data_IF_023355928183
#
_entry.id   IF_023355928183
#
_cell.length_a   1.000
_cell.length_b   1.000
_cell.length_c   1.000
_cell.angle_alpha   90.00
_cell.angle_beta   90.00
_cell.angle_gamma   90.00
#
_symmetry.space_group_name_H-M   'P 1'
#
loop_
_entity.id
_entity.type
_entity.pdbx_description
1 polymer ?
#
# COMPACT_ATOMS: atom_id res chain seq x y z
N UNK A 1 5.42 -11.40 -18.09
CA UNK A 1 3.91 -10.70 -18.24
C UNK A 1 3.48 -11.24 -19.73
N UNK A 2 2.02 -11.19 -19.78
CA UNK A 2 1.43 -11.79 -20.87
C UNK A 2 2.28 -11.28 -22.08
N UNK A 3 2.89 -12.10 -23.17
CA UNK A 3 3.83 -11.30 -24.14
C UNK A 3 2.75 -10.87 -25.00
N UNK A 4 1.51 -11.29 -25.36
CA UNK A 4 0.76 -11.09 -26.27
C UNK A 4 0.27 -9.81 -26.37
N UNK A 5 -0.44 -9.68 -24.88
CA UNK A 5 -1.08 -8.27 -24.60
C UNK A 5 0.25 -7.21 -24.39
N UNK A 6 0.74 -7.44 -23.93
CA UNK A 6 2.45 -6.84 -23.65
C UNK A 6 2.67 -6.13 -25.17
N UNK A 7 2.85 -6.87 -25.99
CA UNK A 7 3.13 -6.37 -27.42
C UNK A 7 2.19 -5.64 -27.95
N UNK A 8 0.98 -6.07 -27.74
CA UNK A 8 -0.56 -5.66 -28.26
C UNK A 8 -0.37 -3.79 -27.97
N UNK A 9 -0.15 -3.54 -26.65
CA UNK A 9 -0.73 -2.54 -25.83
C UNK A 9 0.58 -1.32 -26.23
N UNK A 10 1.82 -1.92 -26.29
CA UNK A 10 3.42 -0.89 -27.19
C UNK A 10 2.58 -0.66 -28.65
N UNK A 11 2.49 -1.93 -29.28
CA UNK A 11 1.73 -1.10 -30.67
C UNK A 11 0.97 -0.11 -30.83
N UNK A 12 0.04 -0.21 -30.04
CA UNK A 12 -1.36 0.65 -29.95
C UNK A 12 -1.09 1.57 -28.83
N UNK A 13 -0.45 2.12 -28.28
CA UNK A 13 0.16 3.09 -27.30
C UNK A 13 0.72 4.40 -28.42
N UNK A 14 -0.17 5.86 -27.86
CA UNK A 14 0.06 6.58 -28.12
C UNK A 14 -0.04 7.97 -27.07
N UNK A 15 1.10 8.59 -27.51
CA UNK A 15 1.01 10.06 -26.35
C UNK A 15 -0.23 10.89 -26.11
N UNK A 16 -0.97 11.07 -27.39
CA UNK A 16 -2.23 11.58 -27.21
C UNK A 16 -3.49 10.69 -26.41
N UNK A 17 -3.33 9.26 -26.65
CA UNK A 17 -4.05 8.17 -25.90
C UNK A 17 -3.81 8.39 -24.19
N UNK A 18 -2.43 8.64 -23.81
CA UNK A 18 -1.85 8.40 -22.57
C UNK A 18 -2.36 10.10 -21.73
N UNK A 19 -2.26 11.14 -22.83
CA UNK A 19 -2.84 12.56 -21.97
C UNK A 19 -4.21 12.54 -22.00
N UNK A 20 -5.05 11.83 -22.38
CA UNK A 20 -6.82 11.97 -22.55
C UNK A 20 -6.84 10.70 -21.40
N UNK A 21 -6.15 9.88 -21.19
CA UNK A 21 -5.97 9.23 -20.01
C UNK A 21 -5.73 9.31 -18.55
N UNK A 22 -4.93 10.71 -18.88
CA UNK A 22 -4.19 11.38 -17.41
C UNK A 22 -5.81 12.50 -17.18
N UNK A 23 -6.05 13.45 -18.48
CA UNK A 23 -7.30 14.36 -18.45
C UNK A 23 -8.19 13.42 -17.90
N UNK A 24 -8.62 12.29 -18.12
CA UNK A 24 -10.08 11.95 -17.73
C UNK A 24 -10.16 11.42 -16.49
N UNK A 25 -8.87 10.71 -16.04
CA UNK A 25 -8.62 10.77 -14.34
C UNK A 25 -8.79 11.68 -13.73
N UNK A 26 -8.10 13.17 -14.41
CA UNK A 26 -8.00 14.16 -13.84
C UNK A 26 -9.81 15.03 -13.61
N UNK A 27 -10.29 15.20 -14.45
CA UNK A 27 -11.61 14.73 -14.61
C UNK A 27 -12.48 14.10 -13.44
N UNK A 28 -12.54 13.28 -13.34
CA UNK A 28 -13.45 12.31 -12.80
C UNK A 28 -13.07 12.56 -11.36
N UNK A 29 -11.65 12.97 -10.71
CA UNK A 29 -11.11 12.95 -9.01
C UNK A 29 -11.52 14.44 -9.20
N UNK A 30 -11.72 15.44 -10.16
CA UNK A 30 -11.15 17.13 -9.62
C UNK A 30 -9.96 17.52 -9.60
N UNK A 31 -8.75 16.73 -9.97
CA UNK A 31 -7.20 17.30 -9.67
C UNK A 31 -6.80 16.17 -10.32
N UNK A 32 -5.71 16.42 -10.78
CA UNK A 32 -4.64 15.82 -11.49
C UNK A 32 -3.69 15.33 -10.40
N UNK A 33 -3.56 14.00 -10.92
CA UNK A 33 -2.13 12.94 -10.44
C UNK A 33 -0.61 14.23 -9.59
N UNK A 34 -0.46 14.26 -8.79
CA UNK A 34 0.29 15.24 -8.25
C UNK A 34 1.93 14.01 -8.12
N UNK A 35 1.94 12.85 -8.68
CA UNK A 35 2.89 11.80 -8.76
C UNK A 35 2.90 11.39 -10.25
N UNK A 36 3.82 10.54 -10.98
CA UNK A 36 4.01 10.06 -12.30
C UNK A 36 3.03 8.87 -12.05
N UNK A 37 2.53 9.28 -13.14
CA UNK A 37 1.48 7.42 -13.33
C UNK A 37 1.76 6.70 -14.66
N UNK A 38 2.66 5.50 -14.24
CA UNK A 38 2.96 5.00 -15.53
C UNK A 38 1.85 4.94 -16.97
N UNK A 39 3.20 5.12 -18.11
CA UNK A 39 2.40 5.25 -19.20
C UNK A 39 1.95 3.72 -19.57
N UNK A 40 1.35 2.57 -18.69
CA UNK A 40 1.31 1.20 -19.08
C UNK A 40 0.86 0.53 -17.90
N UNK A 41 -0.33 0.04 -17.68
CA UNK A 41 -0.56 -1.23 -16.74
C UNK A 41 0.09 -2.75 -17.25
N UNK A 42 -0.05 -3.13 -16.12
CA UNK A 42 0.87 -4.53 -15.94
C UNK A 42 0.33 -5.82 -16.37
N UNK A 43 0.41 -6.71 -16.87
CA UNK A 43 -0.44 -7.75 -17.53
C UNK A 43 0.20 -9.42 -16.87
N UNK A 44 -0.36 -9.71 -16.03
CA UNK A 44 0.15 -10.68 -14.61
C UNK A 44 -0.68 -12.24 -15.48
N UNK A 45 0.23 -13.08 -15.87
CA UNK A 45 -0.34 -14.08 -16.56
C UNK A 45 -0.30 -15.23 -15.19
N UNK A 46 -1.58 -16.12 -15.40
CA UNK A 46 -2.68 -17.03 -14.83
C UNK A 46 -1.27 -17.71 -13.27
N UNK A 47 -0.14 -18.22 -13.73
CA UNK A 47 1.04 -18.92 -13.21
C UNK A 47 1.34 -18.08 -11.85
N UNK A 48 1.58 -16.29 -12.49
CA UNK A 48 2.02 -15.98 -11.43
C UNK A 48 1.12 -15.62 -10.88
N UNK A 49 -0.11 -15.21 -10.99
CA UNK A 49 -1.27 -14.60 -10.43
C UNK A 49 -1.42 -15.73 -9.08
N UNK A 50 -1.64 -17.02 -9.47
CA UNK A 50 -1.39 -18.03 -8.71
C UNK A 50 -0.54 -17.80 -7.38
N UNK A 51 0.69 -17.77 -8.01
CA UNK A 51 1.89 -17.44 -6.87
C UNK A 51 1.98 -16.22 -5.67
N UNK A 52 1.29 -15.65 -6.79
CA UNK A 52 0.66 -13.89 -5.64
C UNK A 52 -0.57 -14.49 -4.82
N UNK A 53 -1.56 -14.59 -5.22
CA UNK A 53 -2.84 -15.18 -4.53
C UNK A 53 -2.39 -16.53 -3.14
N UNK A 54 -1.60 -16.94 -3.51
CA UNK A 54 -1.32 -18.26 -2.69
C UNK A 54 -0.32 -17.67 -1.27
N UNK A 55 0.27 -17.08 -1.87
CA UNK A 55 1.66 -16.39 -1.09
C UNK A 55 0.47 -15.79 -0.13
N UNK A 56 -0.42 -14.66 -0.64
CA UNK A 56 -1.20 -13.88 0.15
C UNK A 56 -1.62 -14.15 1.30
N UNK A 57 -2.54 -15.48 0.67
CA UNK A 57 -3.31 -16.44 1.40
C UNK A 57 -2.45 -16.94 2.43
N UNK A 58 -1.43 -17.34 2.39
CA UNK A 58 -0.66 -17.95 3.33
C UNK A 58 0.07 -16.67 4.30
N UNK A 59 0.06 -15.74 4.41
CA UNK A 59 -0.09 -14.30 5.22
C UNK A 59 -1.18 -13.87 5.78
N UNK A 60 -2.02 -13.89 4.86
CA UNK A 60 -3.48 -13.98 5.49
C UNK A 60 -4.05 -14.81 6.96
N UNK A 61 -3.11 -15.87 6.46
CA UNK A 61 -3.58 -17.20 7.93
C UNK A 61 -2.60 -16.85 8.71
N UNK A 62 -1.60 -15.90 8.71
CA UNK A 62 -1.17 -15.50 9.95
C UNK A 62 -1.32 -14.21 10.38
N UNK A 63 -2.17 -13.34 10.12
CA UNK A 63 -2.73 -12.17 10.51
C UNK A 63 -3.75 -12.52 11.17
N UNK A 64 -4.66 -13.48 10.68
CA UNK A 64 -5.61 -14.09 11.22
C UNK A 64 -5.69 -15.34 11.82
N UNK A 65 -4.61 -15.26 12.90
CA UNK A 65 -4.31 -16.51 14.25
C UNK A 65 -4.52 -15.30 15.18
N UNK A 66 -5.70 -16.36 16.36
CA UNK A 66 -5.77 -15.83 17.57
C UNK A 66 -5.25 -14.86 18.56
N UNK A 67 -4.12 -15.27 17.85
CA UNK A 67 -2.63 -14.66 19.25
C UNK A 67 -1.80 -13.60 18.26
N UNK A 68 -2.12 -13.65 17.39
CA UNK A 68 -1.56 -12.61 16.49
C UNK A 68 -0.98 -10.94 17.23
N UNK A 69 -2.54 -10.48 17.56
CA UNK A 69 -2.48 -9.42 18.61
C UNK A 69 -1.16 -9.39 19.56
N UNK A 70 -1.45 -10.45 20.36
CA UNK A 70 -0.07 -10.88 21.22
C UNK A 70 0.93 -10.59 20.78
N UNK A 71 1.19 -11.98 19.86
CA UNK A 71 2.70 -11.62 19.04
C UNK A 71 2.99 -10.39 18.49
N UNK A 72 2.38 -9.86 17.78
CA UNK A 72 2.31 -8.26 17.47
C UNK A 72 2.85 -6.98 18.12
N UNK A 73 2.57 -7.65 19.76
CA UNK A 73 2.75 -6.24 20.34
C UNK A 73 4.01 -5.66 20.90
N UNK A 74 5.29 -6.02 20.28
CA UNK A 74 6.48 -5.50 20.35
C UNK A 74 6.83 -4.61 18.70
N UNK A 75 5.64 -4.91 18.41
CA UNK A 75 5.47 -3.84 17.08
C UNK A 75 5.36 -2.49 17.41
N UNK A 76 4.86 -1.92 18.59
CA UNK A 76 4.72 -0.68 18.83
C UNK A 76 6.26 -0.41 18.98
N UNK A 77 6.12 1.60 18.56
CA UNK A 77 6.72 2.15 19.42
C UNK A 77 6.28 2.37 20.82
N UNK A 78 7.10 2.26 21.98
CA UNK A 78 5.97 2.90 23.23
C UNK A 78 5.51 4.23 23.62
N UNK A 79 5.59 5.33 22.29
CA UNK A 79 5.17 5.97 22.94
C UNK A 79 3.67 6.63 21.24
N UNK A 80 3.47 5.44 20.63
CA UNK A 80 2.74 5.28 19.04
C UNK A 80 1.57 4.64 19.46
N UNK A 81 1.06 3.78 21.02
CA UNK A 81 -0.14 3.08 21.32
C UNK A 81 -1.14 3.71 21.35
N UNK A 82 -2.04 4.10 20.28
CA UNK A 82 -4.33 4.04 20.56
C UNK A 82 -4.71 3.55 21.31
N UNK A 83 -5.60 3.96 22.08
CA UNK A 83 -6.07 2.68 23.17
C UNK A 83 -7.31 2.65 22.29
N UNK A 84 -8.15 1.14 22.75
CA UNK A 84 -9.50 1.11 22.02
C UNK A 84 -9.44 0.57 20.59
N UNK A 85 -8.41 -0.35 20.76
CA UNK A 85 -8.19 -1.04 19.25
C UNK A 85 -9.16 -2.16 18.54
N UNK A 86 -9.60 -1.73 17.47
CA UNK A 86 -10.69 -2.87 16.73
C UNK A 86 -10.11 -4.36 16.55
N UNK A 87 -11.01 -4.86 16.89
CA UNK A 87 -10.75 -6.66 16.39
C UNK A 87 -9.79 -7.06 15.58
N UNK A 88 -9.90 -6.53 13.93
CA UNK A 88 -8.96 -6.60 12.81
C UNK A 88 -8.64 -5.64 12.56
N UNK A 89 -7.78 -5.13 11.76
CA UNK A 89 -7.54 -4.13 10.67
C UNK A 89 -8.74 -4.23 9.36
N UNK A 90 -8.81 -3.21 8.98
CA UNK A 90 -9.64 -2.96 7.53
C UNK A 90 -9.15 -3.43 6.33
N UNK A 91 -8.41 -2.81 6.56
CA UNK A 91 -7.48 -3.14 4.81
C UNK A 91 -6.31 -3.57 5.23
N UNK A 92 -5.60 -4.30 4.27
CA UNK A 92 -4.38 -5.03 3.91
C UNK A 92 -3.82 -5.16 2.89
N UNK A 93 -2.42 -4.69 2.69
CA UNK A 93 -1.64 -4.94 1.45
C UNK A 93 -0.49 -5.25 1.89
N UNK A 94 0.17 -5.93 0.56
CA UNK A 94 0.96 -6.72 0.43
C UNK A 94 1.65 -6.75 -0.85
N UNK A 95 3.31 -5.93 -0.91
CA UNK A 95 3.81 -5.88 -1.75
C UNK A 95 5.03 -7.13 -2.48
N UNK A 96 4.83 -7.33 -3.83
CA UNK A 96 5.58 -8.50 -3.77
C UNK A 96 6.52 -7.79 -5.40
N UNK A 97 7.79 -7.82 -5.19
CA UNK A 97 8.48 -7.46 -6.11
C UNK A 97 8.23 -8.87 -7.87
N UNK A 98 8.69 -8.57 -8.87
CA UNK A 98 8.44 -9.74 -10.06
C UNK A 98 10.22 -9.87 -10.05
N UNK A 99 9.97 -11.34 -9.98
CA UNK A 99 11.67 -11.92 -10.09
C UNK A 99 11.51 -13.40 -11.07
N UNK A 100 13.23 -13.60 -11.21
CA UNK A 100 12.68 -14.73 -12.18
C UNK A 100 13.27 -16.21 -11.78
N UNK A 101 12.83 -17.06 -11.14
CA UNK A 101 13.41 -18.26 -10.62
C UNK A 101 14.24 -19.19 -11.62
N UNK A 102 15.48 -20.10 -11.11
CA UNK A 102 16.49 -20.61 -11.93
C UNK A 102 16.07 -21.02 -13.52
N UNK A 103 14.91 -21.16 -13.39
CA UNK A 103 14.02 -21.85 -15.04
C UNK A 103 13.86 -20.38 -16.04
N UNK A 104 14.06 -19.09 -15.32
CA UNK A 104 13.91 -17.73 -15.96
C UNK A 104 11.96 -17.54 -15.77
N UNK A 105 11.42 -18.19 -15.27
CA UNK A 105 10.38 -18.29 -15.22
C UNK A 105 9.66 -17.13 -13.94
N UNK A 106 8.84 -16.00 -14.01
CA UNK A 106 8.35 -15.35 -13.68
C UNK A 106 7.75 -15.62 -11.77
N UNK A 107 8.55 -15.10 -11.07
CA UNK A 107 7.76 -15.57 -9.64
C UNK A 107 7.71 -13.92 -8.70
N UNK A 108 6.73 -14.23 -7.63
CA UNK A 108 6.86 -13.08 -6.78
C UNK A 108 7.89 -13.38 -6.12
N UNK A 109 8.32 -12.16 -5.08
CA UNK A 109 9.40 -12.10 -3.98
C UNK A 109 8.27 -11.04 -2.90
N UNK A 110 7.62 -11.69 -1.75
CA UNK A 110 7.58 -10.60 -0.76
C UNK A 110 8.57 -9.47 -0.48
N UNK A 111 8.32 -8.24 -0.23
CA UNK A 111 8.45 -7.04 -0.44
C UNK A 111 8.45 -6.30 1.13
N UNK A 112 7.07 -6.08 1.19
CA UNK A 112 6.18 -5.43 2.47
C UNK A 112 4.97 -5.83 2.67
N UNK A 113 4.78 -4.98 3.50
CA UNK A 113 3.00 -5.73 3.80
C UNK A 113 2.81 -4.43 4.95
N UNK A 114 1.00 -4.64 4.69
CA UNK A 114 0.94 -3.09 5.60
C UNK A 114 -0.37 -2.83 6.13
N UNK A 115 -0.67 -2.90 6.70
CA UNK A 115 -2.64 -2.21 7.86
C UNK A 115 -2.71 -1.05 7.11
N UNK A 116 -2.85 -0.58 6.54
CA UNK A 116 -2.90 0.56 6.05
C UNK A 116 -4.01 1.02 4.45
N UNK A 117 -4.90 2.17 5.02
CA UNK A 117 -6.12 2.06 4.00
C UNK A 117 -5.34 2.95 2.50
N UNK A 118 -4.34 3.38 1.77
CA UNK A 118 -3.69 3.67 0.69
C UNK A 118 -4.19 3.75 -0.75
N UNK A 119 -4.73 4.48 -1.05
CA UNK A 119 -5.01 4.39 -2.98
C UNK A 119 -5.79 3.61 -2.80
N UNK A 120 -6.93 2.95 -2.08
CA UNK A 120 -8.15 1.84 -2.79
C UNK A 120 -9.01 2.82 -3.30
N UNK A 121 -9.65 3.75 -3.34
CA UNK A 121 -10.49 4.52 -4.22
C UNK A 121 -9.87 5.20 -5.22
N UNK A 122 -9.00 5.41 -5.48
CA UNK A 122 -7.90 5.64 -6.55
C UNK A 122 -7.41 4.62 -7.64
N UNK A 123 -7.80 3.31 -6.89
CA UNK A 123 -7.17 2.38 -7.77
C UNK A 123 -8.40 1.85 -8.88
N UNK A 124 -9.61 2.24 -8.66
CA UNK A 124 -10.61 1.45 -9.20
C UNK A 124 -10.45 2.59 -10.28
N UNK A 125 -10.74 3.77 -9.87
CA UNK A 125 -10.37 4.85 -11.47
C UNK A 125 -9.77 4.75 -12.10
N UNK A 126 -8.33 4.58 -11.53
CA UNK A 126 -7.27 4.30 -12.15
C UNK A 126 -7.10 3.42 -13.52
N UNK A 127 -7.67 1.82 -12.55
CA UNK A 127 -7.87 0.42 -13.43
C UNK A 127 -9.35 0.94 -14.86
N UNK A 128 -10.24 1.84 -14.38
CA UNK A 128 -11.36 1.83 -15.27
C UNK A 128 -10.66 2.71 -16.36
N UNK A 129 -10.11 4.02 -16.32
CA UNK A 129 -9.76 4.58 -16.92
C UNK A 129 -8.66 4.21 -18.18
N UNK A 130 -7.64 2.93 -17.51
CA UNK A 130 -6.76 2.53 -18.28
C UNK A 130 -8.01 1.59 -19.34
N UNK A 131 -8.75 0.73 -19.06
CA UNK A 131 -9.61 0.11 -19.97
C UNK A 131 -10.45 0.72 -21.03
N UNK A 132 -10.65 1.91 -20.28
CA UNK A 132 -11.40 3.13 -21.50
C UNK A 132 -10.49 3.38 -22.44
N UNK A 133 -9.07 3.33 -22.03
CA UNK A 133 -8.45 4.51 -23.18
C UNK A 133 -7.73 3.33 -23.84
N UNK A 134 -7.45 2.48 -23.58
CA UNK A 134 -6.48 1.75 -24.03
C UNK A 134 -7.25 0.39 -24.69
N UNK A 135 -8.36 -0.23 -24.45
CA UNK A 135 -9.08 -1.25 -24.40
C UNK A 135 -8.42 -2.36 -24.22
N UNK A 136 -8.44 -2.61 -22.90
CA UNK A 136 -7.82 -3.74 -22.45
C UNK A 136 -9.22 -5.03 -22.24
N UNK A 137 -8.58 -6.25 -22.85
CA UNK A 137 -9.43 -7.12 -23.16
C UNK A 137 -10.07 -8.00 -21.67
N UNK A 138 -11.12 -8.49 -22.09
CA UNK A 138 -12.00 -9.38 -20.83
C UNK A 138 -11.39 -10.72 -20.82
N UNK A 139 -10.39 -10.74 -21.07
CA UNK A 139 -9.41 -12.31 -20.93
C UNK A 139 -8.55 -11.87 -19.37
N UNK A 140 -8.73 -10.42 -19.01
CA UNK A 140 -7.65 -10.22 -17.83
C UNK A 140 -8.85 -8.96 -16.98
N UNK A 141 -8.24 -9.32 -15.34
CA UNK A 141 -8.89 -8.19 -14.79
C UNK A 141 -8.45 -7.47 -13.59
N UNK A 142 -8.61 -6.57 -13.02
CA UNK A 142 -8.13 -5.85 -12.38
C UNK A 142 -8.75 -6.44 -10.95
N UNK A 143 -9.78 -6.65 -10.87
CA UNK A 143 -10.48 -7.24 -9.35
C UNK A 143 -10.46 -8.65 -9.23
N UNK A 144 -10.74 -9.16 -8.05
CA UNK A 144 -10.41 -10.46 -7.64
C UNK A 144 -11.67 -10.77 -6.82
N UNK A 145 -11.82 -11.86 -6.91
CA UNK A 145 -12.95 -12.49 -5.61
C UNK A 145 -14.64 -12.47 -6.54
N UNK A 146 -14.59 -12.02 -8.04
CA UNK A 146 -15.93 -11.60 -8.50
C UNK A 146 -16.45 -10.11 -8.08
N UNK A 147 -15.62 -9.19 -7.88
CA UNK A 147 -15.38 -7.98 -7.99
C UNK A 147 -15.70 -7.08 -9.10
N UNK A 148 -16.17 -6.06 -9.53
CA UNK A 148 -16.28 -4.84 -10.45
C UNK A 148 -16.62 -3.69 -9.81
N UNK A 149 -16.39 -2.32 -10.56
CA UNK A 149 -16.31 -1.21 -10.06
C UNK A 149 -17.48 -1.03 -9.37
N UNK A 150 -18.85 -1.85 -9.52
CA UNK A 150 -20.16 -0.95 -8.66
C UNK A 150 -20.12 -1.93 -7.13
N UNK A 151 -19.86 -3.17 -7.09
CA UNK A 151 -19.96 -3.97 -6.06
C UNK A 151 -18.07 -3.29 -5.38
N UNK A 152 -17.44 -3.24 -6.16
CA UNK A 152 -16.31 -2.72 -5.48
C UNK A 152 -16.54 -1.57 -4.70
N UNK A 153 -16.76 -0.70 -5.31
CA UNK A 153 -17.11 0.81 -4.34
C UNK A 153 -18.18 1.01 -3.54
N UNK A 154 -19.33 0.10 -3.54
CA UNK A 154 -19.93 -0.42 -2.49
C UNK A 154 -19.64 -1.24 -0.88
N UNK A 155 -18.81 -1.90 -1.79
CA UNK A 155 -17.88 -3.18 -0.43
C UNK A 155 -17.22 -1.38 0.55
N UNK A 156 -16.25 -0.78 -0.47
CA UNK A 156 -15.36 0.57 0.10
C UNK A 156 -16.62 1.69 0.82
N UNK A 157 -17.44 1.97 0.24
CA UNK A 157 -18.26 2.65 1.15
C UNK A 157 -19.07 2.02 2.34
N UNK A 158 -19.07 0.42 2.13
CA UNK A 158 -20.00 -0.51 3.73
C UNK A 158 -19.01 -0.36 4.88
N UNK A 159 -17.29 -0.19 4.24
CA UNK A 159 -16.58 -0.95 5.18
C UNK A 159 -16.15 0.57 5.62
N UNK A 160 -16.19 2.22 4.77
CA UNK A 160 -15.60 3.42 5.43
C UNK A 160 -16.85 4.13 6.24
N UNK A 161 -17.91 3.98 5.11
CA UNK A 161 -19.09 4.91 5.97
C UNK A 161 -20.00 4.06 7.38
N UNK A 162 -19.89 2.74 6.61
CA UNK A 162 -20.45 1.90 7.74
C UNK A 162 -21.81 2.39 8.08
N UNK A 163 -22.36 2.33 9.43
CA UNK A 163 -23.84 2.62 9.90
C UNK A 163 -23.95 4.38 10.10
N UNK A 164 -22.93 5.20 9.95
CA UNK A 164 -23.17 6.62 9.92
C UNK A 164 -23.42 6.96 8.68
N UNK A 165 -23.90 8.54 8.72
CA UNK A 165 -24.21 9.95 7.78
C UNK A 165 -22.41 9.93 7.41
N UNK A 166 -23.04 10.05 5.93
CA UNK A 166 -21.11 10.51 5.60
C UNK A 166 -20.51 12.06 5.59
N UNK A 167 -21.56 12.52 6.63
CA UNK A 167 -20.73 13.95 7.23
C UNK A 167 -20.49 13.75 8.45
N UNK A 168 -20.55 12.61 9.29
CA UNK A 168 -19.82 11.96 10.69
C UNK A 168 -19.28 11.27 10.61
N UNK A 169 -18.04 11.02 9.15
CA UNK A 169 -16.89 10.60 8.98
C UNK A 169 -16.26 11.12 8.18
N UNK A 170 -14.82 11.26 8.73
CA UNK A 170 -13.93 11.93 8.18
C UNK A 170 -13.03 11.07 7.85
N UNK A 171 -12.25 11.70 6.54
CA UNK A 171 -11.23 11.33 5.97
C UNK A 171 -10.17 12.42 6.81
N UNK A 172 -9.07 11.67 7.13
CA UNK A 172 -8.20 12.50 8.43
C UNK A 172 -6.75 12.49 7.91
N UNK A 173 -6.13 13.59 7.79
CA UNK A 173 -4.76 13.16 6.89
C UNK A 173 -3.57 14.74 7.86
N UNK A 174 -2.79 14.18 7.81
CA UNK A 174 -1.96 15.59 8.16
C UNK A 174 -1.51 16.53 6.77
N UNK A 175 -2.10 17.49 6.87
CA UNK A 175 -2.01 18.65 5.46
C UNK A 175 -2.59 17.79 4.08
N UNK A 176 -3.54 17.47 4.41
CA UNK A 176 -4.07 16.62 3.24
C UNK A 176 -4.03 16.83 1.85
N UNK A 177 -4.34 18.11 1.59
CA UNK A 177 -4.40 19.09 0.07
C UNK A 177 -2.79 18.91 -0.11
N UNK A 178 -1.65 18.85 0.42
CA UNK A 178 -0.51 18.99 0.01
C UNK A 178 -0.10 17.51 -0.11
N UNK A 179 -0.15 16.43 0.23
CA UNK A 179 -0.13 15.28 -0.27
C UNK A 179 -0.04 14.61 -1.37
N UNK A 180 1.41 14.18 -2.30
CA UNK A 180 1.01 13.69 -3.03
C UNK A 180 -0.22 12.95 -3.80
N UNK A 181 -0.72 12.25 -2.99
CA UNK A 181 -1.81 11.22 -3.16
C UNK A 181 -2.87 11.85 -3.05
N UNK A 182 -3.42 13.27 -2.80
CA UNK A 182 -4.33 14.13 -2.67
C UNK A 182 -5.38 14.13 -3.58
N UNK A 183 -5.08 12.92 -4.90
CA UNK A 183 -6.38 12.46 -5.97
C UNK A 183 -6.83 11.46 -4.99
N UNK A 184 -6.20 10.56 -5.07
CA UNK A 184 -6.84 9.60 -3.83
C UNK A 184 -7.96 10.10 -2.91
N UNK A 185 -8.15 11.34 -2.22
CA UNK A 185 -9.00 11.97 -1.57
C UNK A 185 -9.98 12.45 -1.56
N UNK A 186 -9.85 13.40 -3.15
CA UNK A 186 -10.93 13.97 -3.50
C UNK A 186 -11.40 13.16 -4.15
N UNK A 187 -11.29 11.97 -4.95
CA UNK A 187 -12.39 11.01 -5.10
C UNK A 187 -12.75 10.28 -4.18
N UNK A 188 -12.32 10.07 -3.16
CA UNK A 188 -13.03 9.26 -1.95
C UNK A 188 -13.77 10.07 -1.50
N UNK A 189 -13.91 11.36 -1.40
CA UNK A 189 -14.46 11.84 -1.22
C UNK A 189 -15.94 12.21 -2.05
N UNK A 190 -15.68 11.87 -3.41
CA UNK A 190 -16.53 12.22 -4.42
C UNK A 190 -17.51 11.09 -4.61
N UNK A 191 -17.13 9.88 -4.43
CA UNK A 191 -17.77 8.32 -4.48
C UNK A 191 -18.23 7.87 -3.23
N UNK A 192 -17.78 8.69 -1.69
CA UNK A 192 -18.38 8.28 -0.62
C UNK A 192 -18.92 9.28 0.08
N UNK A 193 -18.73 10.56 0.15
CA UNK A 193 -19.51 11.79 0.25
C UNK A 193 -18.66 12.03 1.60
N UNK A 194 -17.66 11.70 1.72
CA UNK A 194 -16.73 12.21 3.28
C UNK A 194 -16.36 13.45 3.20
N UNK A 195 -15.64 14.12 4.16
CA UNK A 195 -15.16 14.86 3.88
C UNK A 195 -14.05 15.03 4.24
N UNK A 196 -13.07 15.47 3.75
CA UNK A 196 -11.16 15.05 4.12
C UNK A 196 -10.47 16.53 4.91
N UNK A 197 -10.18 16.21 5.85
CA UNK A 197 -9.99 16.45 7.08
C UNK A 197 -8.75 16.87 7.55
N UNK A 198 -8.03 17.77 7.75
CA UNK A 198 -6.88 17.97 8.56
C UNK A 198 -6.51 17.55 9.79
N UNK A 199 -5.51 17.11 10.71
CA UNK A 199 -5.62 16.89 11.52
C UNK A 199 -5.97 18.09 12.57
N UNK A 200 -5.22 19.23 11.92
CA UNK A 200 -5.66 20.60 12.57
C UNK A 200 -6.83 21.21 12.68
N UNK A 201 -7.86 20.75 11.78
CA UNK A 201 -8.93 21.49 12.11
C UNK A 201 -10.03 20.67 12.85
N UNK A 202 -9.18 19.58 13.42
CA UNK A 202 -10.64 18.66 14.73
C UNK A 202 -10.49 19.39 15.77
N UNK A 203 -11.73 19.61 16.27
CA UNK A 203 -12.29 20.38 17.74
C UNK A 203 -12.64 19.40 18.35
N UNK A 204 -11.61 19.01 19.47
CA UNK A 204 -11.84 18.09 21.01
C UNK A 204 -13.00 19.35 21.92
N UNK A 205 -14.20 18.38 21.84
CA UNK A 205 -14.34 18.46 23.09
C UNK A 205 -15.10 17.38 24.26
N UNK A 206 -14.11 17.94 24.93
CA UNK A 206 -13.98 16.21 25.77
C UNK A 206 -13.61 15.17 25.05
N UNK A 207 -14.28 13.74 24.95
CA UNK A 207 -14.03 12.53 24.41
C UNK A 207 -14.45 12.86 23.12
N UNK A 208 -15.36 13.86 22.79
CA UNK A 208 -15.92 13.71 21.05
C UNK A 208 -14.49 14.80 20.20
N UNK A 209 -15.10 14.43 19.36
CA UNK A 209 -14.52 14.79 18.12
C UNK A 209 -14.87 15.83 16.91
N UNK A 210 -14.96 16.92 16.84
CA UNK A 210 -15.81 17.67 15.80
C UNK A 210 -15.39 18.23 14.47
N UNK A 211 -15.63 18.70 13.37
CA UNK A 211 -15.39 19.04 12.24
C UNK A 211 -16.26 19.99 11.76
N UNK A 212 -16.46 21.69 11.87
CA UNK A 212 -17.43 22.40 11.74
C UNK A 212 -18.53 22.59 12.32
N UNK A 213 -18.95 21.99 13.52
CA UNK A 213 -19.69 21.61 14.74
C UNK A 213 -20.31 20.09 14.32
N UNK A 214 -20.10 19.64 13.17
CA UNK A 214 -20.26 18.46 13.23
C UNK A 214 -19.86 17.24 13.87
N UNK A 215 -20.21 16.33 14.64
CA UNK A 215 -19.84 15.57 15.71
C UNK A 215 -19.31 14.35 14.28
N UNK A 216 -18.03 13.89 14.72
CA UNK A 216 -17.43 12.87 14.41
C UNK A 216 -18.18 11.65 14.66
N UNK A 217 -18.35 10.42 14.10
CA UNK A 217 -18.77 9.55 14.57
C UNK A 217 -17.18 8.31 14.39
N UNK A 218 -16.98 8.29 12.93
CA UNK A 218 -16.07 7.24 12.46
C UNK A 218 -14.84 8.24 11.48
N UNK A 219 -13.70 7.87 12.08
CA UNK A 219 -12.67 8.52 11.49
C UNK A 219 -11.77 7.34 10.10
N UNK A 220 -11.81 7.84 8.62
CA UNK A 220 -11.42 6.64 7.81
C UNK A 220 -9.63 7.26 7.75
N UNK A 221 -9.03 6.88 8.58
CA UNK A 221 -7.66 6.98 9.05
C UNK A 221 -6.57 6.98 7.92
N UNK A 222 -5.85 8.27 7.46
CA UNK A 222 -4.77 8.11 6.87
C UNK A 222 -3.32 8.90 7.30
N UNK A 223 -3.87 8.96 8.53
CA UNK A 223 -2.28 9.57 9.22
C UNK A 223 -1.67 8.76 9.51
N UNK A 224 -0.16 8.87 9.13
CA UNK A 224 1.19 8.08 9.15
C UNK A 224 1.42 8.95 10.67
N UNK A 225 1.60 8.03 11.87
CA UNK A 225 2.27 9.02 13.13
C UNK A 225 3.49 9.27 13.38
N UNK A 226 4.41 8.47 12.43
CA UNK A 226 6.15 8.80 12.23
C UNK A 226 6.33 9.93 11.68
N UNK A 227 5.83 10.16 10.61
CA UNK A 227 5.30 11.16 9.65
C UNK A 227 4.54 12.71 10.37
N UNK A 228 3.27 12.54 10.93
CA UNK A 228 3.12 13.20 12.42
C UNK A 228 3.91 14.01 13.27
N UNK A 229 4.43 12.67 14.06
CA UNK A 229 5.74 13.31 14.84
C UNK A 229 7.05 14.42 13.91
N UNK A 230 7.30 14.02 12.99
CA UNK A 230 8.20 14.67 12.51
C UNK A 230 7.88 16.00 12.00
N UNK A 231 6.38 16.04 11.83
CA UNK A 231 5.99 17.89 11.42
C UNK A 231 5.47 18.23 12.51
N UNK A 232 4.96 17.58 13.94
CA UNK A 232 4.78 18.57 14.52
C UNK A 232 5.03 19.76 15.07
N UNK A 233 6.51 20.04 15.20
CA UNK A 233 6.92 21.03 14.85
C UNK A 233 6.54 22.35 14.30
N UNK A 234 6.16 21.97 13.44
CA UNK A 234 5.73 22.99 12.21
C UNK A 234 4.07 23.32 11.70
N UNK A 235 3.32 22.26 12.61
CA UNK A 235 2.44 22.23 13.00
C UNK A 235 1.35 22.84 13.81
N UNK A 236 0.29 24.05 13.75
CA UNK A 236 -0.39 24.77 14.66
C UNK A 236 -0.53 23.56 15.74
N UNK A 237 -0.87 24.21 16.73
CA UNK A 237 -1.51 23.21 17.89
C UNK A 237 -2.98 22.52 17.29
N UNK A 238 -2.84 21.17 17.93
CA UNK A 238 -3.81 20.38 17.42
C UNK A 238 -4.06 19.39 18.30
N UNK A 239 -4.96 18.14 18.20
CA UNK A 239 -5.66 17.18 18.96
C UNK A 239 -4.48 16.24 18.76
N UNK A 240 -4.12 15.80 20.13
CA UNK A 240 -3.34 14.21 20.34
C UNK A 240 -4.67 13.22 20.24
N UNK A 241 -4.09 12.01 18.71
CA UNK A 241 -4.73 11.33 18.70
C UNK A 241 -4.65 10.32 19.62
N UNK A 242 -3.72 10.06 20.55
CA UNK A 242 -3.54 9.28 21.29
C UNK A 242 -4.20 9.23 22.81
N UNK A 243 -4.82 9.60 22.66
CA UNK A 243 -6.43 9.98 23.74
C UNK A 243 -7.34 9.09 23.38
N UNK A 244 -8.05 8.42 24.39
CA UNK A 244 -9.35 7.39 24.01
C UNK A 244 -10.51 8.57 24.05
N UNK A 245 -10.26 8.56 22.28
CA UNK A 245 -11.93 9.30 21.92
C UNK A 245 -13.15 8.58 21.48
N UNK A 246 -14.74 9.04 21.63
CA UNK A 246 -15.63 8.40 21.41
C UNK A 246 -15.52 8.37 19.62
N UNK A 247 -15.20 7.78 19.20
CA UNK A 247 -14.66 7.44 18.16
C UNK A 247 -14.25 6.37 17.25
N UNK A 248 -15.16 5.50 16.02
CA UNK A 248 -14.74 4.44 15.53
C UNK A 248 -13.60 4.60 14.78
N UNK A 249 -12.46 3.80 14.50
CA UNK A 249 -11.44 4.27 13.50
C UNK A 249 -11.46 2.85 12.31
N UNK A 250 -11.02 3.27 11.10
CA UNK A 250 -11.16 2.52 9.84
C UNK A 250 -9.54 3.24 8.87
N UNK A 251 -8.87 2.63 9.55
CA UNK A 251 -8.62 1.37 10.17
C UNK A 251 -7.95 2.14 11.67
N UNK A 252 -8.02 1.09 12.51
CA UNK A 252 -7.23 2.02 13.43
C UNK A 252 -5.75 2.19 13.75
N UNK A 253 -5.59 2.83 14.12
CA UNK A 253 -4.10 3.24 13.23
C UNK A 253 -2.92 2.41 13.58
N UNK A 254 -3.06 1.61 14.88
CA UNK A 254 -2.20 0.43 15.56
C UNK A 254 -2.01 -0.47 14.17
N UNK A 255 -2.90 -0.89 13.72
CA UNK A 255 -2.74 -1.70 12.75
C UNK A 255 -1.51 -1.67 11.64
N UNK A 256 -1.42 -0.50 11.44
CA UNK A 256 -0.03 0.19 10.39
C UNK A 256 1.28 -0.47 10.95
N UNK A 257 1.35 -0.56 12.63
CA UNK A 257 2.12 -1.25 13.27
C UNK A 257 2.27 -2.62 13.64
N UNK A 258 1.09 -3.27 13.79
CA UNK A 258 1.44 -4.87 13.71
C UNK A 258 0.89 -5.31 12.37
N UNK A 259 0.90 -4.69 11.32
CA UNK A 259 1.02 -5.52 10.10
C UNK A 259 2.24 -4.53 9.59
N UNK A 260 3.30 -4.98 9.48
CA UNK A 260 4.61 -4.13 9.37
C UNK A 260 5.59 -4.80 8.91
N UNK A 261 6.55 -4.35 8.57
CA UNK A 261 7.87 -5.02 8.48
C UNK A 261 8.42 -6.51 9.63
N UNK A 262 7.28 -5.69 11.01
CA UNK A 262 8.07 -6.58 12.12
C UNK A 262 7.61 -7.86 11.79
N UNK A 263 6.53 -8.58 10.86
CA UNK A 263 5.83 -9.83 11.00
C UNK A 263 6.70 -10.68 9.63
N UNK A 264 7.73 -10.10 8.89
CA UNK A 264 8.44 -10.70 8.20
C UNK A 264 9.09 -11.77 8.51
N UNK A 265 9.80 -11.40 9.78
CA UNK A 265 10.67 -13.15 9.82
C UNK A 265 9.74 -14.36 10.49
N UNK A 266 8.27 -13.75 10.71
CA UNK A 266 7.32 -15.06 10.40
C UNK A 266 7.05 -15.61 9.68
N UNK A 267 6.88 -14.87 8.41
CA UNK A 267 6.25 -15.72 7.01
C UNK A 267 7.33 -16.69 6.73
N UNK A 268 6.86 -17.69 6.66
CA UNK A 268 7.62 -18.93 5.96
C UNK A 268 6.95 -19.24 4.34
N UNK A 269 7.90 -18.64 3.63
CA UNK A 269 7.46 -19.35 2.09
C UNK A 269 8.24 -18.81 1.03
N UNK A 270 8.62 -19.79 -0.13
CA UNK A 270 9.64 -19.67 -0.84
C UNK A 270 9.34 -18.94 -1.85
N UNK A 271 8.62 -18.03 -1.65
CA UNK A 271 8.12 -16.44 -2.18
C UNK A 271 8.05 -15.30 -1.32
N UNK A 272 9.11 -15.77 -0.12
CA UNK A 272 9.21 -14.89 1.11
C UNK A 272 10.60 -14.78 1.35
N UNK A 273 11.43 -14.08 1.32
CA UNK A 273 12.92 -13.98 1.10
C UNK A 273 12.99 -13.94 2.72
N UNK A 274 14.17 -14.95 2.96
CA UNK A 274 14.41 -15.43 4.38
C UNK A 274 14.80 -13.96 5.26
N UNK A 275 14.25 -13.72 6.36
CA UNK A 275 14.16 -12.23 7.39
C UNK A 275 14.18 -12.98 9.10
N UNK A 276 14.85 -11.98 9.45
CA UNK A 276 14.99 -12.16 10.73
C UNK A 276 15.38 -11.14 11.53
N UNK A 277 15.22 -10.99 12.88
CA UNK A 277 15.47 -9.94 13.98
C UNK A 277 17.22 -9.37 13.92
N UNK A 278 17.51 -8.57 13.81
CA UNK A 278 19.39 -8.23 13.69
C UNK A 278 20.08 -9.14 15.37
N UNK A 279 19.07 -9.03 16.49
CA UNK A 279 19.68 -9.60 17.63
C UNK A 279 19.05 -11.47 17.49
N UNK A 280 18.62 -12.03 16.47
CA UNK A 280 18.11 -13.57 17.28
C UNK A 280 18.80 -14.21 16.13
N UNK A 281 20.26 -14.21 15.84
CA UNK A 281 21.33 -14.80 15.51
C UNK A 281 22.53 -14.03 14.73
N UNK A 282 23.57 -15.13 14.58
CA UNK A 282 24.98 -14.50 13.81
C UNK A 282 24.58 -14.04 12.65
N UNK A 283 25.55 -13.11 12.62
CA UNK A 283 25.41 -12.11 11.13
C UNK A 283 26.04 -13.30 9.95
N UNK A 284 25.83 -13.45 9.06
CA UNK A 284 26.18 -14.04 7.70
C UNK A 284 27.27 -13.93 7.74
N UNK A 285 28.34 -13.96 7.07
CA UNK A 285 29.60 -13.79 6.32
C UNK A 285 29.19 -12.70 5.08
N UNK A 286 28.08 -13.29 3.95
CA UNK A 286 27.73 -12.61 2.54
C UNK A 286 26.98 -11.41 3.01
N UNK A 287 27.20 -10.35 3.85
CA UNK A 287 26.45 -9.27 3.99
C UNK A 287 26.20 -8.42 3.19
N UNK A 288 26.43 -8.31 1.90
CA UNK A 288 26.23 -8.18 0.40
C UNK A 288 25.07 -8.53 -0.25
N UNK A 289 24.39 -9.79 0.30
CA UNK A 289 23.35 -9.88 -0.01
C UNK A 289 22.01 -10.16 0.87
N UNK A 290 22.19 -9.15 1.49
CA UNK A 290 21.38 -8.86 2.22
C UNK A 290 20.67 -7.19 2.23
N UNK A 291 19.54 -7.42 2.67
CA UNK A 291 19.29 -5.70 3.02
C UNK A 291 18.89 -5.61 4.53
N UNK A 292 19.48 -4.59 5.23
CA UNK A 292 19.11 -3.77 6.61
C UNK A 292 18.06 -3.20 6.25
N UNK A 293 16.70 -3.63 7.38
CA UNK A 293 15.70 -2.37 7.43
C UNK A 293 15.32 -2.29 9.12
N UNK A 294 15.16 -1.10 9.32
CA UNK A 294 14.59 -0.42 10.86
C UNK A 294 12.85 -0.94 10.69
N UNK A 295 12.32 -0.86 12.09
CA UNK A 295 10.82 -1.79 11.67
C UNK A 295 10.41 -0.40 11.70
N UNK A 296 10.75 0.73 12.74
CA UNK A 296 9.91 1.83 12.79
C UNK A 296 9.98 3.21 12.02
N UNK A 297 10.54 2.40 10.93
CA UNK A 297 10.91 3.50 9.31
C UNK A 297 9.82 3.26 8.09
N UNK A 298 9.18 3.75 7.89
CA UNK A 298 8.43 3.93 6.82
C UNK A 298 8.06 4.19 4.93
N UNK A 299 7.73 3.79 4.26
CA UNK A 299 8.40 4.61 3.03
C UNK A 299 9.70 4.17 2.04
N UNK A 300 10.22 2.97 2.68
CA UNK A 300 11.77 2.89 2.40
C UNK A 300 12.85 3.85 2.79
N UNK A 301 12.17 4.56 3.79
CA UNK A 301 13.55 5.39 4.66
C UNK A 301 14.36 4.54 5.32
N UNK A 302 15.49 4.75 5.91
CA UNK A 302 16.45 4.26 6.56
C UNK A 302 17.20 2.44 5.99
N UNK A 303 16.57 2.25 4.62
CA UNK A 303 17.07 1.01 4.31
C UNK A 303 18.06 0.82 3.91
N UNK A 304 18.86 0.21 4.33
CA UNK A 304 20.44 -0.47 3.81
C UNK A 304 20.58 -1.53 3.11
N UNK A 305 20.80 -1.40 1.26
CA UNK A 305 20.58 -2.46 0.76
C UNK A 305 21.71 -2.86 0.55
N UNK A 306 23.21 -2.37 0.32
CA UNK A 306 24.66 -2.75 0.37
C UNK A 306 25.32 -3.01 1.89
N UNK A 307 24.45 -3.98 2.67
CA UNK A 307 24.78 -4.08 3.84
C UNK A 307 25.99 -4.22 4.29
N UNK A 308 27.38 -3.50 4.91
CA UNK A 308 28.37 -3.85 5.50
C UNK A 308 28.46 -3.94 7.06
N UNK A 309 29.41 -4.78 7.86
CA UNK A 309 29.92 -4.73 9.30
C UNK A 309 29.18 -3.44 9.88
N UNK A 310 29.93 -2.71 9.22
CA UNK A 310 30.24 -0.79 9.96
C UNK A 310 28.92 -0.57 10.04
N UNK A 311 27.86 -0.81 8.85
CA UNK A 311 26.21 -0.20 8.70
C UNK A 311 25.29 -0.94 10.55
N UNK A 312 26.29 -2.49 10.56
CA UNK A 312 25.73 -3.11 11.64
C UNK A 312 26.17 -2.63 13.03
N UNK A 313 27.11 -2.07 13.05
CA UNK A 313 28.01 -2.09 14.58
C UNK A 313 27.74 -0.66 15.05
N UNK A 314 26.82 0.38 14.18
CA UNK A 314 26.70 1.42 14.89
C UNK A 314 25.54 1.47 15.32
N UNK A 315 24.25 0.22 14.91
CA UNK A 315 22.77 -0.01 15.38
C UNK A 315 23.01 0.04 17.17
N UNK A 316 22.29 0.74 17.86
CA UNK A 316 22.23 0.50 19.23
C UNK A 316 20.85 0.03 19.71
N UNK A 317 20.25 -0.69 18.61
CA UNK A 317 18.92 -0.98 18.76
C UNK A 317 18.21 -2.00 18.22
N UNK A 318 19.93 -3.83 18.18
CA UNK A 318 19.19 -4.16 17.45
C UNK A 318 17.91 -5.16 17.16
N UNK A 319 17.34 -5.25 18.38
CA UNK A 319 16.02 -5.81 18.32
C UNK A 319 14.46 -5.38 17.68
N UNK A 320 15.12 -3.82 17.43
CA UNK A 320 14.10 -3.07 16.51
C UNK A 320 14.49 -3.07 14.48
N UNK A 321 15.32 -3.73 14.27
CA UNK A 321 15.72 -4.13 13.25
C UNK A 321 15.56 -6.00 12.25
N UNK A 322 15.90 -5.95 11.12
CA UNK A 322 15.68 -7.18 10.65
C UNK A 322 16.83 -6.66 9.57
N UNK A 323 17.57 -8.19 9.02
CA UNK A 323 18.10 -8.77 8.18
C UNK A 323 17.38 -9.98 7.17
N UNK A 324 16.88 -9.08 6.15
CA UNK A 324 16.22 -10.16 4.90
C UNK A 324 17.67 -10.05 4.02
N UNK A 325 16.98 -11.21 3.28
CA UNK A 325 18.04 -11.49 1.79
C UNK A 325 17.02 -10.65 1.10
N UNK A 326 18.26 -10.13 -0.17
CA UNK A 326 18.02 -9.26 -1.22
C UNK A 326 17.42 -10.35 -2.53
N UNK A 327 16.18 -9.64 -2.69
CA UNK A 327 15.67 -9.59 -3.93
C UNK A 327 16.25 -9.60 -5.26
N UNK A 328 15.99 -10.11 -5.86
CA UNK A 328 16.16 -10.14 -7.23
C UNK A 328 15.57 -9.59 -8.38
N UNK A 329 15.49 -8.40 -8.56
CA UNK A 329 14.10 -8.08 -9.67
C UNK A 329 14.18 -8.48 -11.20
N UNK A 330 13.08 -8.71 -11.78
CA UNK A 330 13.32 -8.93 -13.24
C UNK A 330 12.99 -8.20 -13.96
N UNK A 331 13.47 -8.06 -15.32
CA UNK A 331 12.85 -6.62 -16.37
C UNK A 331 12.04 -7.29 -16.96
N UNK A 332 10.95 -7.73 -16.16
CA UNK A 332 9.62 -8.19 -16.85
C UNK A 332 8.71 -7.41 -17.17
N UNK A 333 8.42 -6.16 -17.64
CA UNK A 333 8.13 -5.55 -18.24
C UNK A 333 8.88 -4.71 -20.12
N UNK A 334 8.35 -5.46 -21.01
CA UNK A 334 9.24 -5.02 -22.50
C UNK A 334 7.94 -3.38 -22.72
N UNK A 335 8.79 -2.34 -22.28
CA UNK A 335 8.35 -1.42 -22.93
C UNK A 335 9.21 -0.47 -24.19
N UNK A 336 8.29 0.17 -24.98
CA UNK A 336 9.69 0.57 -25.79
C UNK A 336 10.73 1.54 -25.94
N UNK A 337 10.82 2.08 -24.63
CA UNK A 337 12.32 2.44 -24.05
C UNK A 337 13.13 1.41 -23.11
N UNK A 338 12.80 0.17 -23.86
CA UNK A 338 14.04 -1.04 -22.79
C UNK A 338 12.86 -1.34 -21.63
N UNK A 339 13.22 -2.80 -21.41
CA UNK A 339 12.32 -3.11 -19.98
C UNK A 339 11.96 -2.08 -18.54
N UNK A 340 11.47 -2.91 -18.32
CA UNK A 340 11.09 -2.09 -16.61
C UNK A 340 11.11 -3.05 -15.30
N UNK A 341 10.92 -2.57 -14.51
CA UNK A 341 10.70 -3.96 -12.98
C UNK A 341 9.25 -3.23 -13.00
N UNK A 342 8.95 -4.12 -12.23
CA UNK A 342 7.64 -4.19 -10.90
C UNK A 342 7.37 -4.44 -10.12
N UNK A 343 6.72 -3.78 -8.86
CA UNK A 343 5.99 -4.35 -7.70
C UNK A 343 4.38 -4.42 -8.05
N UNK A 344 3.84 -5.65 -7.47
CA UNK A 344 2.29 -5.70 -7.27
C UNK A 344 1.76 -5.65 -5.78
N UNK A 345 1.08 -5.03 -5.89
CA UNK A 345 0.29 -4.68 -4.50
C UNK A 345 -0.61 -5.36 -4.59
N UNK A 346 -0.98 -6.42 -3.69
CA UNK A 346 -2.62 -7.00 -3.31
C UNK A 346 -3.82 -6.45 -2.30
N UNK A 347 -4.11 -6.16 -2.53
CA UNK A 347 -4.85 -5.50 -1.89
C UNK A 347 -6.52 -5.47 -1.24
N UNK A 348 -6.43 -6.13 0.24
CA UNK A 348 -7.71 -6.58 0.74
C UNK A 348 -8.09 -5.48 1.71
N UNK A 349 -9.70 -5.80 1.63
CA UNK A 349 -10.87 -5.57 2.88
C UNK A 349 -10.95 -6.44 3.47
N UNK A 350 -11.49 -6.31 4.91
CA UNK A 350 -11.89 -7.14 5.90
C UNK A 350 -13.11 -6.39 6.76
N UNK A 351 -14.26 -6.53 6.36
CA UNK A 351 -15.40 -5.99 6.82
C UNK A 351 -15.83 -6.67 8.27
N UNK A 352 -16.31 -5.96 9.13
CA UNK A 352 -16.75 -6.48 10.74
C UNK A 352 -17.44 -7.65 10.53
N UNK A 353 -17.11 -8.80 11.28
CA UNK A 353 -18.01 -10.06 11.41
C UNK A 353 -17.55 -10.45 10.39
N UNK A 354 -16.79 -10.68 9.65
CA UNK A 354 -15.93 -11.67 8.58
C UNK A 354 -15.07 -12.35 9.15
N UNK A 355 -15.11 -13.80 8.69
CA UNK A 355 -13.81 -13.90 9.40
C UNK A 355 -12.25 -14.08 9.23
N UNK A 356 -12.04 -13.57 7.74
CA UNK A 356 -10.64 -13.29 7.02
C UNK A 356 -10.88 -11.95 5.99
N UNK A 357 -10.58 -11.37 6.10
CA UNK A 357 -10.04 -10.14 4.56
C UNK A 357 -10.42 -11.42 3.06
N UNK A 358 -10.68 -10.22 2.19
CA UNK A 358 -11.08 -10.63 0.96
C UNK A 358 -10.27 -9.80 -0.01
N UNK A 359 -9.20 -10.91 -0.70
CA UNK A 359 -8.68 -9.80 -1.83
C UNK A 359 -9.54 -9.34 -2.79
N UNK A 360 -9.40 -8.04 -3.53
CA UNK A 360 -10.36 -6.78 -3.98
C UNK A 360 -9.99 -6.10 -5.01
N UNK A 361 -8.66 -6.03 -4.96
CA UNK A 361 -7.93 -5.29 -6.21
C UNK A 361 -6.65 -5.53 -5.88
N UNK A 362 -5.86 -4.60 -6.41
CA UNK A 362 -4.19 -4.46 -6.93
C UNK A 362 -3.71 -2.93 -6.84
N UNK A 363 -2.29 -2.70 -6.77
CA UNK A 363 -1.64 -1.47 -7.42
C UNK A 363 -0.63 -2.09 -7.89
N UNK A 364 0.40 -1.38 -8.78
CA UNK A 364 1.50 -1.73 -9.66
C UNK A 364 1.91 -0.40 -9.70
N UNK A 365 3.57 -0.82 -9.40
CA UNK A 365 4.68 0.70 -8.91
C UNK A 365 5.85 0.10 -10.14
N UNK A 366 6.02 0.90 -11.35
CA UNK A 366 6.97 0.57 -12.45
C UNK A 366 8.11 1.54 -12.15
N UNK A 367 9.49 1.01 -12.26
CA UNK A 367 10.55 1.57 -12.53
C UNK A 367 11.57 1.20 -13.33
N UNK A 368 12.75 2.20 -14.08
CA UNK A 368 13.87 1.50 -14.79
C UNK A 368 14.48 1.43 -14.00
N UNK A 369 14.79 1.70 -12.99
CA UNK A 369 15.60 1.20 -11.13
C UNK A 369 15.39 -0.44 -10.94
N UNK A 370 16.44 -0.96 -10.82
CA UNK A 370 16.32 -2.27 -9.89
C UNK A 370 15.65 -1.87 -8.51
N UNK A 371 15.82 -0.74 -8.13
CA UNK A 371 14.96 -0.38 -6.94
C UNK A 371 13.15 0.67 -7.18
N UNK A 372 12.48 0.33 -6.63
CA UNK A 372 11.26 0.82 -7.17
C UNK A 372 10.89 2.16 -5.59
N UNK A 373 10.44 3.34 -6.02
CA UNK A 373 10.13 4.15 -4.93
C UNK A 373 11.89 5.58 -4.98
N UNK A 374 13.03 5.16 -5.58
CA UNK A 374 13.66 5.87 -5.97
C UNK A 374 13.42 6.64 -7.84
N UNK A 375 12.70 7.36 -7.69
CA UNK A 375 12.75 8.07 -9.36
C UNK A 375 14.21 8.72 -9.21
N UNK A 376 14.98 8.38 -10.00
CA UNK A 376 16.18 8.67 -10.24
C UNK A 376 16.57 9.75 -11.10
N UNK A 377 15.79 9.98 -12.23
CA UNK A 377 15.59 10.84 -12.84
C UNK A 377 13.91 11.02 -13.92
N UNK A 378 13.63 12.45 -13.69
CA UNK A 378 12.39 13.03 -13.92
C UNK A 378 11.62 12.65 -15.52
N UNK A 379 12.92 12.41 -16.29
CA UNK A 379 12.85 12.25 -17.93
C UNK A 379 12.19 10.68 -18.25
N UNK A 380 12.45 9.91 -16.48
CA UNK A 380 12.20 8.37 -17.34
C UNK A 380 10.71 7.92 -18.06
N UNK A 381 10.25 7.34 -18.77
CA UNK A 381 9.49 7.17 -19.20
C UNK A 381 8.85 5.50 -19.30
N UNK A 382 7.69 5.61 -19.03
CA UNK A 382 7.32 3.93 -18.75
C UNK A 382 7.74 4.05 -17.23
N UNK A 383 7.03 4.63 -15.80
CA UNK A 383 7.54 4.28 -14.72
C UNK A 383 6.37 5.51 -13.79
N UNK A 384 6.14 5.01 -12.60
CA UNK A 384 5.36 5.38 -11.80
C UNK A 384 4.73 4.59 -10.97
N UNK A 385 3.37 4.77 -10.77
CA UNK A 385 2.26 4.49 -10.19
C UNK A 385 1.24 4.01 -11.19
N UNK A 386 0.54 2.57 -10.97
CA UNK A 386 0.23 2.16 -12.20
C UNK A 386 -1.14 1.35 -11.42
N UNK A 387 -1.76 0.09 -12.15
CA UNK A 387 -2.32 -0.73 -12.22
C UNK A 387 -2.44 -2.36 -12.84
N UNK A 388 -2.67 -3.48 -12.46
CA UNK A 388 -2.72 -4.85 -12.57
C UNK A 388 -3.73 -5.05 -13.10
N UNK A 389 -3.60 -5.98 -14.31
CA UNK A 389 -4.58 -7.04 -15.11
C UNK A 389 -4.36 -8.08 -15.05
N UNK A 390 -4.99 -9.13 -14.57
CA UNK A 390 -4.59 -10.56 -14.41
C UNK A 390 -5.32 -11.56 -14.75
N UNK A 391 -4.88 -12.20 -16.20
CA UNK A 391 -5.50 -13.54 -16.53
C UNK A 391 -6.09 -14.42 -15.78
N UNK A 392 -7.45 -14.57 -16.32
CA UNK A 392 -8.81 -15.35 -16.22
C UNK A 392 -8.87 -16.66 -16.08
#
# INVERSE_FOLDING_TARGET
MIPSLRKYYNEHFTAEKYAAFIQSMAAAAGEAPAFKVAETPVFVPAALTKQLVETSEAIIDIITQADFKANSEASFPPCMKVPGENEHAHFVIIDFAVCKNAAGELQPQLIELQGFPSLYAFQELMAREFKHHFQIPDTVNNYFNGYNDNSYLSLLKEIIVGPYQPEEVVLLEVKPHEQKTRIDFYYTEKVLGIPVVCITDLEQRGKQLYYKDTLIKRIYNRVIFDDLQKQSAYLPAHVSLFQDFDVEWITHPNWFYRISKFILPFIKSEFAPESWFLNARELPADLENYVLKPLFSFAGQGVVIDVTQEDIKGITDPENWILQRKVQYAPAIATPEGPAYCEIRMMYLWKDGAPRPELVHNLARISKSKMIGVTKDKSDTWVGGSCAFFEQ
#
